data_IF_486833311994
#
_entry.id   IF_486833311994
#
_cell.length_a   1.000
_cell.length_b   1.000
_cell.length_c   1.000
_cell.angle_alpha   90.00
_cell.angle_beta   90.00
_cell.angle_gamma   90.00
#
_symmetry.space_group_name_H-M   'P 1'
#
loop_
_entity.id
_entity.type
_entity.pdbx_description
1 polymer ?
#
# COMPACT_ATOMS: atom_id res chain seq x y z
N UNK A 1 -1.03 8.71 -24.06
CA UNK A 1 -1.93 9.65 -22.96
C UNK A 1 -2.58 8.89 -22.44
N UNK A 2 -1.42 9.00 -21.20
CA UNK A 2 -2.67 8.24 -19.85
C UNK A 2 -3.37 9.29 -19.49
N UNK A 3 -4.85 8.85 -19.50
CA UNK A 3 -5.69 10.14 -18.64
C UNK A 3 -4.86 10.60 -17.85
N UNK A 4 -5.29 11.51 -17.53
CA UNK A 4 -4.39 12.68 -16.10
C UNK A 4 -5.31 12.49 -15.25
N UNK A 5 -6.61 11.53 -15.32
CA UNK A 5 -7.32 11.43 -14.08
C UNK A 5 -7.40 10.35 -13.83
N UNK A 6 -6.74 9.35 -14.20
CA UNK A 6 -7.39 7.76 -13.82
C UNK A 6 -6.68 7.29 -12.88
N UNK A 7 -7.14 7.20 -12.12
CA UNK A 7 -6.95 6.94 -10.44
C UNK A 7 -7.51 5.34 -10.50
N UNK A 8 -6.30 5.12 -10.22
CA UNK A 8 -5.96 3.31 -9.72
C UNK A 8 -5.92 2.72 -8.00
N UNK A 9 -6.66 1.77 -8.32
CA UNK A 9 -6.53 1.27 -6.46
C UNK A 9 -6.11 0.01 -6.81
N UNK A 10 -5.55 -0.16 -5.26
CA UNK A 10 -4.88 -1.23 -5.50
C UNK A 10 -4.38 -1.85 -3.65
N UNK A 11 -4.53 -3.01 -3.66
CA UNK A 11 -4.08 -3.86 -2.34
C UNK A 11 -2.76 -4.37 -2.11
N UNK A 12 -2.19 -4.24 -1.43
CA UNK A 12 -0.26 -4.73 -1.34
C UNK A 12 -0.50 -4.73 0.20
N UNK A 13 0.21 -6.20 0.84
CA UNK A 13 0.76 -6.73 1.54
C UNK A 13 2.11 -6.44 1.65
N UNK A 14 2.87 -5.84 2.33
CA UNK A 14 4.09 -5.11 2.73
C UNK A 14 4.75 -5.88 3.81
N UNK A 15 5.88 -6.76 3.90
CA UNK A 15 6.37 -7.06 4.91
C UNK A 15 8.02 -6.79 5.37
N UNK A 16 8.31 -6.36 6.43
CA UNK A 16 9.93 -6.19 6.44
C UNK A 16 9.97 -7.09 8.01
N UNK A 17 11.45 -7.17 8.31
CA UNK A 17 12.06 -8.14 9.59
C UNK A 17 11.24 -7.98 10.66
N UNK A 18 10.19 -6.91 11.10
CA UNK A 18 9.56 -6.37 12.40
C UNK A 18 7.87 -5.91 11.96
N UNK A 19 7.60 -5.87 10.88
CA UNK A 19 6.50 -5.50 10.87
C UNK A 19 5.74 -6.14 9.53
N UNK A 20 4.52 -6.60 9.53
CA UNK A 20 3.79 -6.57 8.38
C UNK A 20 2.37 -5.86 8.13
N UNK A 21 2.17 -5.16 6.77
CA UNK A 21 1.00 -4.02 6.51
C UNK A 21 0.30 -4.56 5.29
N UNK A 22 -1.12 -4.27 5.98
CA UNK A 22 -1.52 -4.96 4.42
C UNK A 22 -2.07 -3.17 4.22
N UNK A 23 -1.81 -2.48 3.03
CA UNK A 23 -2.18 -1.45 2.30
C UNK A 23 -3.63 -1.55 1.42
N UNK A 24 -4.14 -0.20 1.36
CA UNK A 24 -4.76 0.15 0.18
C UNK A 24 -4.86 1.11 0.00
N UNK A 25 -4.02 1.47 -1.60
CA UNK A 25 -3.70 2.63 -2.30
C UNK A 25 -4.83 3.03 -3.11
N UNK A 26 -5.15 4.57 -3.57
CA UNK A 26 -5.92 4.82 -4.26
C UNK A 26 -4.79 6.21 -4.80
N UNK A 27 -4.47 6.43 -5.94
CA UNK A 27 -4.09 6.92 -6.83
C UNK A 27 -3.37 7.02 -8.05
N UNK A 28 -2.67 7.88 -8.65
CA UNK A 28 -1.88 7.67 -10.47
C UNK A 28 -1.29 6.63 -10.53
N UNK A 29 -1.31 5.70 -11.72
CA UNK A 29 -0.38 4.11 -11.66
C UNK A 29 0.84 4.82 -11.56
N UNK A 30 1.64 5.79 -12.29
CA UNK A 30 2.80 6.42 -11.65
C UNK A 30 3.40 6.07 -10.48
N UNK A 31 2.54 6.87 -9.82
CA UNK A 31 2.58 7.11 -8.10
C UNK A 31 2.73 5.72 -7.09
N UNK A 32 1.98 5.10 -7.67
CA UNK A 32 1.84 3.69 -7.31
C UNK A 32 3.37 3.00 -7.57
N UNK A 33 3.34 2.89 -8.91
CA UNK A 33 4.51 2.23 -8.99
C UNK A 33 5.87 2.99 -8.23
N UNK A 34 6.02 4.28 -8.29
CA UNK A 34 7.12 4.92 -7.27
C UNK A 34 6.98 4.52 -6.09
N UNK A 35 5.85 4.56 -5.31
CA UNK A 35 5.94 3.79 -3.80
C UNK A 35 5.86 2.30 -3.55
N UNK A 36 5.95 1.82 -4.66
CA UNK A 36 6.32 0.27 -4.56
C UNK A 36 7.92 -0.33 -4.73
N UNK A 37 8.32 0.83 -5.72
CA UNK A 37 9.93 0.83 -5.78
C UNK A 37 10.64 1.36 -4.31
N UNK A 38 10.14 2.41 -3.76
CA UNK A 38 10.93 2.73 -2.46
C UNK A 38 10.40 1.65 -1.82
N UNK A 39 9.34 0.98 -1.71
CA UNK A 39 9.16 -0.02 -0.51
C UNK A 39 10.11 -1.37 -1.03
N UNK A 40 10.55 -1.61 -1.93
CA UNK A 40 11.46 -2.82 -2.68
C UNK A 40 12.60 -2.01 -2.00
N UNK A 41 13.21 -0.76 -1.96
CA UNK A 41 14.82 -0.55 -2.38
C UNK A 41 15.04 -0.36 -0.69
N UNK A 42 14.03 -0.24 -0.01
CA UNK A 42 13.95 0.07 1.80
C UNK A 42 13.97 -1.36 2.20
N UNK A 43 14.51 -2.59 1.81
CA UNK A 43 14.25 -4.10 2.16
C UNK A 43 13.17 -4.12 2.21
N UNK A 44 11.85 -3.86 1.99
CA UNK A 44 10.34 -4.79 2.10
C UNK A 44 10.49 -5.65 1.35
N UNK A 45 9.72 -6.47 1.24
CA UNK A 45 8.80 -7.39 0.43
C UNK A 45 7.76 -7.18 0.27
N UNK A 46 6.78 -7.22 -1.38
CA UNK A 46 5.75 -6.46 -1.59
C UNK A 46 5.07 -7.47 -2.58
N UNK A 47 4.34 -7.88 -2.06
CA UNK A 47 2.69 -8.62 -2.72
C UNK A 47 2.09 -7.92 -3.19
N UNK A 48 1.01 -8.34 -4.52
CA UNK A 48 -0.28 -7.78 -4.29
C UNK A 48 -1.33 -8.07 -4.09
N UNK A 49 -2.34 -8.41 -2.84
CA UNK A 49 -3.37 -8.38 -2.53
C UNK A 49 -4.15 -8.09 -2.60
N UNK A 50 -5.53 -8.70 -2.07
CA UNK A 50 -7.10 -7.91 -2.32
C UNK A 50 -7.60 -7.66 -1.25
N UNK A 51 -8.79 -7.14 -1.63
CA UNK A 51 -10.30 -6.42 -0.21
C UNK A 51 -10.29 -7.37 0.64
N UNK A 52 -10.36 -8.61 0.66
CA UNK A 52 -10.55 -9.23 1.31
C UNK A 52 -9.66 -9.52 2.45
N UNK A 53 -8.73 -10.18 2.19
CA UNK A 53 -7.14 -9.89 3.01
C UNK A 53 -6.90 -8.93 3.92
N UNK A 54 -6.95 -7.51 3.27
CA UNK A 54 -7.23 -6.31 3.44
C UNK A 54 -8.35 -6.18 4.97
N UNK A 55 -9.33 -6.24 5.00
CA UNK A 55 -10.32 -6.47 5.62
C UNK A 55 -10.47 -7.45 6.79
N UNK A 56 -9.59 -8.81 6.12
CA UNK A 56 -9.74 -9.74 7.91
C UNK A 56 -8.33 -9.82 7.95
N UNK A 57 -7.32 -9.04 7.80
CA UNK A 57 -5.66 -8.86 8.22
C UNK A 57 -6.23 -8.32 9.88
N UNK A 58 -5.95 -8.89 10.82
CA UNK A 58 -5.45 -8.75 12.25
C UNK A 58 -4.09 -7.56 12.52
N UNK A 59 -4.34 -6.19 12.75
CA UNK A 59 -3.80 -5.68 12.98
C UNK A 59 -3.69 -4.46 14.56
N UNK A 60 -2.77 -4.10 14.44
CA UNK A 60 -2.28 -3.60 16.18
C UNK A 60 -2.64 -2.09 15.89
N UNK A 61 -2.19 -1.25 14.52
CA UNK A 61 -2.30 0.22 14.23
C UNK A 61 -3.16 0.14 13.26
N UNK A 62 -3.77 1.33 12.45
CA UNK A 62 -4.11 1.48 10.95
C UNK A 62 -3.82 2.73 11.52
N UNK A 63 -3.50 3.60 9.90
CA UNK A 63 -3.39 4.88 9.74
C UNK A 63 -4.06 5.19 8.36
N UNK A 64 -4.35 6.26 7.94
CA UNK A 64 -4.39 6.92 6.58
C UNK A 64 -3.76 8.65 6.68
N UNK A 65 -2.85 7.99 5.21
CA UNK A 65 -2.41 9.07 4.84
C UNK A 65 -2.76 9.37 3.57
N UNK A 66 -2.87 10.81 3.71
CA UNK A 66 -3.00 11.47 1.91
C UNK A 66 -2.12 12.47 1.92
N UNK A 67 -1.15 12.25 0.79
CA UNK A 67 -0.45 13.15 0.18
C UNK A 67 -0.68 13.39 -1.57
N UNK A 68 -0.61 14.60 -1.98
CA UNK A 68 -1.30 14.76 -3.58
C UNK A 68 -1.01 13.86 -4.73
N UNK A 69 -2.32 13.49 -4.65
CA UNK A 69 -2.84 12.42 -5.76
C UNK A 69 -2.18 10.75 -5.06
N UNK A 70 -2.47 10.68 -3.98
CA UNK A 70 -2.07 9.20 -2.96
C UNK A 70 -3.05 9.32 -1.98
N UNK A 71 -4.15 8.62 -1.60
CA UNK A 71 -4.28 8.33 -0.67
C UNK A 71 -4.14 6.60 0.11
N UNK A 72 -4.11 6.37 1.05
CA UNK A 72 -2.90 5.03 1.68
C UNK A 72 -4.31 4.98 2.88
N UNK A 73 -4.44 3.55 3.40
CA UNK A 73 -4.93 3.18 4.75
C UNK A 73 -4.17 1.93 4.75
N UNK A 74 -3.34 2.02 5.58
CA UNK A 74 -2.41 1.17 6.09
C UNK A 74 -2.70 0.29 7.31
N UNK A 75 -3.00 -0.59 7.69
CA UNK A 75 -3.04 -2.12 8.54
C UNK A 75 -1.78 -2.01 8.91
N UNK A 76 -1.02 -2.32 10.20
CA UNK A 76 0.40 -2.78 10.55
C UNK A 76 0.14 -3.67 12.03
N UNK A 77 0.84 -4.91 11.18
CA UNK A 77 0.77 -5.59 12.58
C UNK A 77 2.58 -6.17 13.16
N UNK A 78 2.90 -5.77 14.41
CA UNK A 78 4.37 -5.88 14.50
C UNK A 78 4.41 -7.31 15.36
N UNK A 79 5.76 -7.61 14.86
CA UNK A 79 5.93 -9.27 14.84
C UNK A 79 6.58 -9.42 16.31
#
# INVERSE_FOLDING_TARGET
MADENHVQHMFLQVESSDVVCVLNIAGHPYRLRELIFMMIENGCRVEQTNAERFNTFDFDKETVEVYDFLTSIIKAKFL
#
